data_IF_316260437939
#
_entry.id   IF_316260437939
#
_cell.length_a   1.000
_cell.length_b   1.000
_cell.length_c   1.000
_cell.angle_alpha   90.00
_cell.angle_beta   90.00
_cell.angle_gamma   90.00
#
_symmetry.space_group_name_H-M   'P 1'
#
loop_
_entity.id
_entity.type
_entity.pdbx_description
1 polymer ?
#
# COMPACT_ATOMS: atom_id res chain seq x y z
N UNK A 1 6.00 2.86 -8.77
CA UNK A 1 4.18 2.53 -8.27
C UNK A 1 4.29 1.24 -7.05
N UNK A 2 3.57 2.04 -6.09
CA UNK A 2 3.53 1.58 -4.71
C UNK A 2 1.94 1.02 -4.61
N UNK A 3 2.17 -0.29 -3.70
CA UNK A 3 0.79 -0.83 -3.61
C UNK A 3 1.05 -0.97 -1.76
N UNK A 4 -0.61 -0.53 -1.38
CA UNK A 4 -1.05 -0.83 0.18
C UNK A 4 -2.22 -0.92 0.09
N UNK A 5 -2.77 -1.14 2.12
CA UNK A 5 -3.50 -0.40 2.13
C UNK A 5 -4.08 0.71 3.11
N UNK A 6 -2.76 1.37 3.61
CA UNK A 6 -2.74 2.49 3.82
C UNK A 6 -3.95 2.78 4.61
N UNK A 7 -4.12 2.24 5.69
CA UNK A 7 -5.43 2.24 6.41
C UNK A 7 -4.62 3.14 7.60
N UNK A 8 -5.27 4.15 8.27
CA UNK A 8 -4.72 4.85 9.42
C UNK A 8 -3.69 5.50 9.08
N UNK A 9 -3.73 6.33 7.76
CA UNK A 9 -1.91 6.75 7.39
C UNK A 9 -1.19 7.49 8.20
N UNK A 10 0.23 7.13 9.01
CA UNK A 10 0.89 7.13 9.53
C UNK A 10 2.45 7.28 8.90
N UNK A 11 3.45 7.53 9.72
CA UNK A 11 4.74 8.27 9.48
C UNK A 11 5.59 7.02 8.73
N UNK A 12 5.29 5.77 8.60
CA UNK A 12 5.50 4.77 7.84
C UNK A 12 5.43 4.55 6.51
N UNK A 13 4.35 4.73 6.78
CA UNK A 13 3.97 5.11 5.34
C UNK A 13 4.12 6.17 4.39
N UNK A 14 4.04 7.63 5.00
CA UNK A 14 5.09 8.72 4.54
C UNK A 14 6.51 8.55 4.06
N UNK A 15 7.53 7.88 4.68
CA UNK A 15 8.56 6.95 4.47
C UNK A 15 8.78 6.25 3.65
N UNK A 16 7.88 5.44 3.65
CA UNK A 16 7.66 4.03 2.05
C UNK A 16 7.50 5.09 1.06
N UNK A 17 6.53 6.30 0.75
CA UNK A 17 5.94 7.22 -0.37
C UNK A 17 7.62 8.25 -0.83
N UNK A 18 8.36 8.17 0.26
CA UNK A 18 9.36 9.47 0.04
C UNK A 18 10.20 8.00 -0.18
N UNK A 19 10.55 6.57 0.07
CA UNK A 19 11.54 6.24 -0.47
C UNK A 19 11.41 5.65 -1.26
N UNK A 20 10.00 5.54 -1.79
CA UNK A 20 9.39 4.96 -3.60
C UNK A 20 9.77 6.20 -4.50
N UNK A 21 9.96 7.60 -3.73
CA UNK A 21 10.13 8.40 -5.14
C UNK A 21 11.59 8.82 -5.41
N UNK A 22 12.61 8.27 -4.65
CA UNK A 22 13.72 8.51 -4.85
C UNK A 22 14.23 7.37 -6.26
N UNK A 23 13.11 6.15 -6.57
CA UNK A 23 13.36 5.73 -7.52
C UNK A 23 11.90 6.27 -9.00
N UNK A 24 12.06 7.27 -8.68
CA UNK A 24 11.70 7.81 -10.13
C UNK A 24 10.83 9.13 -9.58
N UNK A 25 10.77 10.13 -10.61
CA UNK A 25 10.17 11.53 -10.93
C UNK A 25 8.82 11.79 -10.69
N UNK A 26 7.96 10.65 -10.65
CA UNK A 26 6.38 10.26 -10.89
C UNK A 26 5.72 9.11 -10.08
N UNK A 27 5.27 9.27 -8.59
CA UNK A 27 5.00 8.69 -7.27
C UNK A 27 3.51 8.02 -7.73
N UNK A 28 2.97 7.13 -8.43
CA UNK A 28 1.71 6.35 -8.42
C UNK A 28 1.39 5.60 -7.11
N UNK A 29 0.62 5.57 -5.88
CA UNK A 29 0.14 4.92 -5.24
C UNK A 29 -0.97 4.19 -5.72
N UNK A 30 -1.50 3.02 -4.99
CA UNK A 30 -2.34 2.13 -5.69
C UNK A 30 -2.89 1.85 -4.03
N UNK A 31 -4.23 2.07 -4.52
CA UNK A 31 -5.21 1.59 -2.38
C UNK A 31 -5.56 0.70 -2.87
N UNK A 32 -5.72 -0.61 -2.11
CA UNK A 32 -6.68 -1.55 -1.70
C UNK A 32 -8.08 -1.23 -1.76
N UNK A 33 -8.75 -1.85 -2.24
CA UNK A 33 -9.76 -2.24 -2.65
C UNK A 33 -10.76 -2.66 -1.11
N UNK A 34 -11.27 -2.12 -0.03
CA UNK A 34 -11.46 -2.94 0.97
C UNK A 34 -12.14 -4.52 0.81
N UNK A 35 -12.96 -4.79 -0.30
CA UNK A 35 -13.03 -6.30 -0.23
C UNK A 35 -12.13 -7.10 -0.50
N UNK A 36 -11.18 -6.68 -1.49
CA UNK A 36 -9.85 -7.16 -1.30
C UNK A 36 -8.85 -7.10 -0.41
N UNK A 37 -8.81 -6.50 0.58
CA UNK A 37 -8.49 -6.47 2.03
C UNK A 37 -8.84 -7.27 2.76
N UNK A 38 -10.14 -7.29 3.18
CA UNK A 38 -10.86 -8.85 3.41
C UNK A 38 -10.92 -9.97 3.06
N UNK A 39 -10.35 -9.99 1.23
CA UNK A 39 -10.32 -11.39 0.95
C UNK A 39 -8.72 -12.43 1.31
N UNK A 40 -8.09 -11.18 1.24
CA UNK A 40 -6.99 -11.11 1.19
C UNK A 40 -6.05 -11.33 2.86
N UNK A 41 -6.27 -10.54 3.54
CA UNK A 41 -5.54 -10.01 4.80
C UNK A 41 -6.67 -10.55 5.67
N UNK A 42 -8.02 -11.05 5.55
CA UNK A 42 -8.68 -11.35 7.02
C UNK A 42 -9.71 -10.61 7.80
N UNK A 43 -9.62 -9.20 7.63
CA UNK A 43 -9.78 -8.25 8.52
C UNK A 43 -10.36 -6.76 7.49
N UNK A 44 -11.26 -6.17 8.34
CA UNK A 44 -12.14 -4.78 7.77
C UNK A 44 -10.98 -3.72 8.06
N UNK A 45 -10.64 -2.86 7.50
CA UNK A 45 -9.73 -1.32 7.65
C UNK A 45 -10.44 -0.82 8.48
N UNK A 46 -9.97 0.18 9.26
CA UNK A 46 -10.60 1.38 10.07
C UNK A 46 -11.25 1.47 9.03
N UNK A 47 -10.55 2.63 8.34
CA UNK A 47 -11.43 3.68 7.08
C UNK A 47 -11.57 2.79 6.02
N UNK A 48 -12.70 3.18 5.29
CA UNK A 48 -13.17 2.85 4.06
C UNK A 48 -12.31 3.24 2.87
N UNK A 49 -11.95 2.16 1.78
CA UNK A 49 -10.85 3.10 0.45
C UNK A 49 -11.48 4.21 0.05
N UNK A 50 -12.32 4.43 0.03
CA UNK A 50 -12.64 6.25 -0.90
C UNK A 50 -11.64 7.21 0.73
N UNK A 51 -12.15 6.76 1.68
CA UNK A 51 -11.29 7.75 3.27
C UNK A 51 -9.97 7.75 2.55
N UNK A 52 -9.61 6.19 2.84
CA UNK A 52 -7.99 6.21 2.56
C UNK A 52 -7.08 6.59 1.10
N UNK A 53 -7.86 6.91 -0.05
CA UNK A 53 -7.45 7.17 -1.10
C UNK A 53 -7.44 8.79 -1.20
N UNK A 54 -8.49 9.58 0.00
CA UNK A 54 -8.39 11.13 -0.10
C UNK A 54 -7.26 11.09 0.79
N UNK A 55 -6.92 10.32 1.77
CA UNK A 55 -5.63 10.45 2.21
C UNK A 55 -4.30 10.39 2.04
N UNK A 56 -4.23 9.47 0.86
CA UNK A 56 -3.43 9.09 0.19
C UNK A 56 -3.02 10.40 -0.56
N UNK A 57 -4.23 11.24 -1.51
CA UNK A 57 -4.32 11.52 -2.35
C UNK A 57 -3.97 13.06 -1.33
N UNK A 58 -4.00 13.52 -0.50
CA UNK A 58 -3.51 15.17 0.28
C UNK A 58 -2.29 14.45 0.55
N UNK A 59 -1.14 13.55 0.33
CA UNK A 59 0.06 13.37 0.52
C UNK A 59 0.63 14.36 -0.58
N UNK A 60 1.30 15.48 -0.28
CA UNK A 60 2.33 16.26 -1.28
C UNK A 60 3.25 15.37 -1.97
N UNK A 61 3.56 14.64 -1.87
CA UNK A 61 4.63 13.53 -2.72
C UNK A 61 4.21 12.98 -3.70
N UNK A 62 3.01 12.34 -3.03
CA UNK A 62 2.03 11.67 -4.20
C UNK A 62 1.64 12.57 -5.70
N UNK A 63 2.05 11.86 -6.20
CA UNK A 63 1.75 12.61 -8.03
C UNK A 63 -0.18 12.18 -8.23
N UNK A 64 -0.19 10.92 -8.07
CA UNK A 64 -1.44 10.39 -8.52
C UNK A 64 -1.80 8.84 -7.22
N UNK A 65 -3.21 8.72 -6.64
CA UNK A 65 -3.57 8.27 -5.65
C UNK A 65 -4.82 7.58 -6.66
N UNK A 66 -5.14 6.13 -6.56
CA UNK A 66 -6.08 5.45 -7.34
C UNK A 66 -6.27 4.29 -6.20
N UNK A 67 -7.45 3.73 -6.56
CA UNK A 67 -8.38 2.85 -6.50
C UNK A 67 -7.63 1.33 -7.09
N UNK A 68 -7.45 0.51 -6.10
CA UNK A 68 -7.22 -1.18 -7.31
C UNK A 68 -8.32 -1.81 -7.43
N UNK A 69 -8.16 -2.96 -8.66
CA UNK A 69 -9.19 -3.27 -9.00
C UNK A 69 -9.59 -4.38 -7.60
N UNK A 70 -10.80 -4.59 -7.60
CA UNK A 70 -10.85 -5.84 -6.56
C UNK A 70 -10.68 -7.56 -7.02
N UNK A 71 -10.54 -7.87 -8.48
CA UNK A 71 -10.30 -8.75 -9.34
C UNK A 71 -9.25 -8.97 -9.77
N UNK A 72 -8.52 -8.10 -10.20
CA UNK A 72 -7.28 -8.45 -10.59
C UNK A 72 -5.85 -7.19 -10.00
N UNK A 73 -5.39 -7.61 -9.61
CA UNK A 73 -4.15 -6.89 -9.07
C UNK A 73 -3.31 -6.11 -10.04
N UNK A 74 -2.83 -6.50 -11.48
CA UNK A 74 -2.05 -6.36 -12.22
C UNK A 74 -2.96 -5.57 -13.16
N UNK A 75 -4.06 -5.51 -13.72
CA UNK A 75 -4.66 -4.58 -13.79
C UNK A 75 -4.23 -3.17 -14.22
N UNK A 76 -4.19 -2.71 -13.38
CA UNK A 76 -3.96 -1.10 -12.98
C UNK A 76 -1.82 -1.45 -13.48
N UNK A 77 -1.46 -2.50 -12.99
CA UNK A 77 -0.23 -1.94 -13.46
C UNK A 77 -0.15 -2.17 -15.58
N UNK A 78 -1.16 -3.01 -16.21
CA UNK A 78 -1.26 -2.89 -17.06
C UNK A 78 -1.14 -1.75 -18.07
N UNK A 79 -2.74 -1.09 -17.19
CA UNK A 79 -3.20 0.51 -17.49
C UNK A 79 -2.28 1.15 -17.66
N UNK A 80 -1.41 1.42 -16.05
CA UNK A 80 -0.03 2.63 -16.22
C UNK A 80 0.94 2.05 -16.51
N UNK A 81 1.61 0.91 -16.60
CA UNK A 81 2.48 0.84 -17.44
C UNK A 81 4.24 1.24 -16.29
N UNK A 82 4.23 1.11 -15.14
CA UNK A 82 4.80 1.75 -14.56
C UNK A 82 6.46 1.53 -14.56
N UNK A 83 7.62 2.12 -14.87
CA UNK A 83 9.16 1.49 -15.12
C UNK A 83 9.23 1.23 -13.63
N UNK A 84 9.21 1.10 -12.47
CA UNK A 84 8.76 0.45 -11.67
C UNK A 84 8.37 0.35 -10.30
N UNK A 85 8.16 -0.99 -9.91
CA UNK A 85 7.26 -1.41 -8.99
C UNK A 85 7.69 -1.28 -7.36
N UNK A 86 7.22 -0.62 -6.27
CA UNK A 86 7.98 -0.62 -5.46
C UNK A 86 7.10 -1.68 -3.64
N UNK A 87 8.12 -2.20 -3.62
CA UNK A 87 6.95 -2.84 -2.12
C UNK A 87 7.79 -3.03 -0.95
N UNK A 88 7.42 -2.49 0.11
CA UNK A 88 7.51 -2.24 1.53
C UNK A 88 8.69 -3.87 1.28
N UNK A 89 9.68 -3.88 2.91
CA UNK A 89 10.62 -5.01 3.06
C UNK A 89 9.64 -6.18 3.87
N UNK A 90 8.45 -5.95 3.99
CA UNK A 90 7.47 -7.34 4.49
C UNK A 90 6.39 -7.68 4.02
N UNK A 91 6.09 -7.16 2.35
CA UNK A 91 5.39 -7.50 1.57
C UNK A 91 5.49 -8.44 1.14
N UNK A 92 4.85 -9.85 0.31
CA UNK A 92 4.89 -11.16 0.17
C UNK A 92 4.72 -10.59 -1.92
N UNK A 93 6.37 -11.01 -2.12
CA UNK A 93 6.49 -10.88 -3.68
C UNK A 93 6.50 -12.56 -4.72
N UNK A 94 5.45 -13.85 -3.97
CA UNK A 94 5.91 -14.85 -4.74
C UNK A 94 5.21 -14.43 -5.96
N UNK A 95 5.66 -14.74 -7.35
CA UNK A 95 4.38 -14.67 -8.11
C UNK A 95 4.64 -13.46 -8.86
N UNK A 96 5.06 -12.26 -8.21
CA UNK A 96 5.12 -11.48 -9.40
C UNK A 96 5.85 -11.49 -10.38
N UNK A 97 6.80 -11.60 -10.23
CA UNK A 97 8.18 -11.69 -11.57
C UNK A 97 7.31 -12.42 -12.08
N UNK A 98 6.93 -13.58 -12.57
CA UNK A 98 6.13 -14.64 -13.18
C UNK A 98 5.25 -14.00 -13.83
N UNK A 99 4.41 -13.35 -13.18
CA UNK A 99 2.75 -12.67 -13.94
C UNK A 99 3.40 -11.47 -14.52
N UNK A 100 3.99 -10.85 -14.26
CA UNK A 100 4.52 -9.77 -14.94
C UNK A 100 5.14 -10.44 -16.21
N UNK A 101 5.96 -10.95 -15.96
CA UNK A 101 6.86 -11.98 -17.48
C UNK A 101 5.55 -12.47 -18.54
N UNK A 102 4.49 -13.12 -17.67
CA UNK A 102 2.95 -13.54 -18.36
C UNK A 102 2.27 -12.44 -19.24
N UNK A 103 2.16 -11.47 -18.49
CA UNK A 103 1.32 -10.17 -18.93
C UNK A 103 2.22 -9.37 -19.83
N UNK A 104 3.57 -9.67 -19.89
CA UNK A 104 4.42 -9.01 -21.04
C UNK A 104 4.61 -7.60 -20.41
N UNK A 105 4.57 -7.16 -19.22
CA UNK A 105 4.91 -6.13 -18.45
C UNK A 105 6.27 -5.67 -18.78
N UNK A 106 6.53 -4.50 -18.36
CA UNK A 106 8.22 -4.03 -18.48
C UNK A 106 8.41 -3.39 -17.11
N UNK A 107 8.35 -3.76 -16.16
CA UNK A 107 8.95 -3.28 -14.72
C UNK A 107 9.92 -3.69 -13.80
N UNK A 108 10.41 -2.90 -13.54
CA UNK A 108 11.68 -3.28 -12.39
C UNK A 108 11.08 -3.34 -11.29
N UNK A 109 10.84 -4.16 -10.09
CA UNK A 109 10.79 -4.68 -8.70
C UNK A 109 11.77 -4.37 -7.60
N UNK A 110 11.46 -3.27 -6.84
CA UNK A 110 12.16 -3.17 -6.15
C UNK A 110 11.90 -3.22 -4.59
N UNK A 111 12.77 -3.44 -3.46
CA UNK A 111 12.13 -3.92 -2.22
C UNK A 111 12.49 -2.44 -1.54
N UNK A 112 11.78 -1.73 -0.45
CA UNK A 112 12.21 -0.49 -0.06
C UNK A 112 12.73 -0.95 1.72
N UNK A 113 13.14 -0.36 2.06
CA UNK A 113 13.99 -0.33 3.46
C UNK A 113 12.72 0.03 4.34
N UNK A 114 12.97 -1.12 5.42
CA UNK A 114 11.70 -0.28 6.64
C UNK A 114 12.48 0.76 7.49
N UNK A 115 11.52 0.94 8.10
CA UNK A 115 11.13 2.29 8.87
C UNK A 115 10.83 1.91 10.38
N UNK A 116 11.81 1.73 10.92
CA UNK A 116 11.58 1.60 12.33
C UNK A 116 10.65 0.55 12.84
N UNK A 117 10.59 -0.77 12.27
CA UNK A 117 9.73 -2.02 11.99
C UNK A 117 9.29 -2.11 13.28
N UNK A 118 9.91 -2.41 14.31
CA UNK A 118 9.95 -2.23 16.44
C UNK A 118 8.14 -1.37 15.76
N UNK A 119 8.19 -0.18 15.86
CA UNK A 119 6.89 0.88 16.34
C UNK A 119 6.04 1.18 15.03
N UNK A 120 6.23 0.84 13.93
CA UNK A 120 5.33 1.26 12.76
C UNK A 120 4.72 0.24 12.36
N UNK A 121 4.68 -1.03 12.04
CA UNK A 121 4.09 -2.11 11.98
C UNK A 121 2.41 -1.91 12.10
N UNK A 122 1.90 -1.51 11.04
CA UNK A 122 0.41 -1.67 10.96
C UNK A 122 -0.52 -2.81 11.51
N UNK A 123 0.46 -3.79 11.69
CA UNK A 123 -0.16 -4.74 12.77
C UNK A 123 -0.50 -4.33 14.37
N UNK A 124 0.45 -3.86 14.71
CA UNK A 124 0.85 -3.16 15.85
C UNK A 124 0.20 -2.17 16.13
N UNK A 125 0.00 -0.94 15.44
CA UNK A 125 -0.58 0.18 15.47
C UNK A 125 -2.42 0.16 16.00
N UNK A 126 -3.06 -1.18 15.08
CA UNK A 126 -4.09 -1.78 15.56
C UNK A 126 -4.61 -2.27 16.37
N UNK A 127 -3.51 -2.65 17.30
CA UNK A 127 -3.68 -3.54 18.33
C UNK A 127 -4.07 -2.80 19.82
N UNK A 128 -3.29 -1.52 19.35
CA UNK A 128 -3.17 -0.24 20.65
C UNK A 128 -4.09 0.42 20.27
N UNK A 129 -5.19 0.96 19.57
CA UNK A 129 -6.22 1.75 19.24
C UNK A 129 -7.95 0.51 19.69
N UNK A 130 -7.31 -1.26 19.76
CA UNK A 130 -8.58 -1.40 20.12
C UNK A 130 -8.59 -1.68 21.81
N UNK A 131 -6.92 -1.62 22.35
CA UNK A 131 -7.04 -1.01 23.70
C UNK A 131 -7.55 0.05 24.10
N UNK A 132 -7.11 0.86 23.16
CA UNK A 132 -7.68 2.60 24.18
C UNK A 132 -9.00 2.52 23.54
N UNK A 133 -9.69 1.75 22.70
CA UNK A 133 -11.44 1.79 22.82
C UNK A 133 -12.00 0.78 23.43
N UNK A 134 -11.56 -0.17 23.99
CA UNK A 134 -12.06 -0.89 25.38
C UNK A 134 -11.79 -0.01 26.34
N UNK A 135 -11.06 0.84 26.63
CA UNK A 135 -10.99 1.59 28.40
C UNK A 135 -11.99 2.71 28.35
N UNK A 136 -12.12 3.08 27.17
CA UNK A 136 -13.60 4.19 27.27
C UNK A 136 -14.77 4.05 27.34
N UNK A 137 -14.74 2.51 27.24
CA UNK A 137 -16.07 2.16 27.71
C UNK A 137 -16.29 1.45 29.17
N UNK A 138 -15.12 1.95 29.86
CA UNK A 138 -15.26 1.15 31.11
C UNK A 138 -15.79 2.75 32.33
#
# INVERSE_FOLDING_TARGET
MVFGTFDLLHEGHLHLFKEAKKHGDFLVVVVARDTSVRKIKGFTPHQNELQRLEKVKSCPIVNKALLGYEDDFYKVIEEHKPAVLCFGYDQDKQNIEAELKNRKIKAEIITLTAFHPEKYKSSIMRQNKNYSKRNKLS
#
